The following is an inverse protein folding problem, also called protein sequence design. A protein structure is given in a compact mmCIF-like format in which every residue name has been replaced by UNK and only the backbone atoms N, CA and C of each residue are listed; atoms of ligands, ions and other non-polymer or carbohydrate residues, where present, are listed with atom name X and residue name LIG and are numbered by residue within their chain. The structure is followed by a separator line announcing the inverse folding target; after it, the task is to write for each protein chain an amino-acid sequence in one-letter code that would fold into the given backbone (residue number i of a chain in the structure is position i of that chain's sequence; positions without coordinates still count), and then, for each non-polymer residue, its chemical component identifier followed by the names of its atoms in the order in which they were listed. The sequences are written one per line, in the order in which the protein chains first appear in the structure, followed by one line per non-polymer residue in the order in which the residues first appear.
data_IF_401006672498
#
_entry.id   IF_401006672498
#
_cell.length_a   1.000
_cell.length_b   1.000
_cell.length_c   1.000
_cell.angle_alpha   90.00
_cell.angle_beta   90.00
_cell.angle_gamma   90.00
#
_symmetry.space_group_name_H-M   'P 1'
#
loop_
_entity.id
_entity.type
_entity.pdbx_description
1 polymer ?
#
# COMPACT_ATOMS: atom_id res chain seq x y z
N UNK A 1 4.63 -10.64 -0.32
CA UNK A 1 4.48 -12.00 0.81
C UNK A 1 3.92 -11.31 1.98
N UNK A 2 3.74 -10.04 2.14
CA UNK A 2 3.82 -9.56 3.49
C UNK A 2 2.78 -9.74 4.58
N UNK A 3 1.33 -9.87 3.61
CA UNK A 3 0.07 -9.58 4.17
C UNK A 3 -0.43 -11.25 4.37
N UNK A 4 -0.02 -12.43 3.62
CA UNK A 4 0.09 -13.51 3.97
C UNK A 4 0.63 -13.92 5.54
N UNK A 5 1.93 -13.03 5.73
CA UNK A 5 2.66 -13.50 7.15
C UNK A 5 1.88 -13.19 8.10
N UNK A 6 1.17 -12.02 8.14
CA UNK A 6 0.61 -11.34 8.85
C UNK A 6 -0.27 -12.48 9.54
N UNK A 7 -1.54 -12.93 8.01
CA UNK A 7 -2.37 -13.63 8.44
C UNK A 7 -2.15 -15.11 8.81
N UNK A 8 -0.55 -15.57 8.56
CA UNK A 8 -0.15 -17.10 8.91
C UNK A 8 0.47 -16.87 10.24
N UNK A 9 0.96 -15.72 11.09
CA UNK A 9 1.62 -15.49 11.78
C UNK A 9 -0.14 -15.53 13.15
N UNK A 10 -0.98 -14.76 13.03
CA UNK A 10 -2.10 -14.88 13.33
C UNK A 10 -3.30 -16.52 13.73
N UNK A 11 -3.14 -17.22 12.43
CA UNK A 11 -3.62 -18.21 12.53
C UNK A 11 -2.98 -19.26 13.16
N UNK A 12 -1.29 -19.23 13.17
CA UNK A 12 -0.77 -20.21 14.09
C UNK A 12 -0.26 -19.57 15.84
N UNK A 13 -1.47 -18.89 15.99
CA UNK A 13 -1.48 -18.12 17.12
C UNK A 13 -0.29 -17.31 17.82
N UNK A 14 0.43 -16.87 17.12
CA UNK A 14 1.75 -15.73 17.44
C UNK A 14 0.69 -14.29 17.18
N UNK A 15 0.02 -13.69 17.46
CA UNK A 15 -0.42 -12.83 17.78
C UNK A 15 0.38 -11.60 17.58
N UNK A 16 1.42 -11.44 18.93
CA UNK A 16 2.79 -10.88 18.77
C UNK A 16 3.40 -10.65 17.65
N UNK A 17 3.64 -11.54 16.72
CA UNK A 17 4.15 -11.10 15.66
C UNK A 17 3.23 -11.07 14.64
N UNK A 18 2.10 -11.39 14.65
CA UNK A 18 0.78 -10.67 13.58
C UNK A 18 0.90 -9.16 13.62
N UNK A 19 0.93 -8.64 15.01
CA UNK A 19 0.84 -7.45 15.28
C UNK A 19 2.10 -6.26 15.24
N UNK A 20 3.22 -6.80 15.33
CA UNK A 20 4.35 -6.41 14.73
C UNK A 20 4.08 -6.13 12.85
N UNK A 21 3.95 -7.48 12.11
CA UNK A 21 3.98 -7.04 10.88
C UNK A 21 3.36 -6.83 10.95
N UNK A 22 1.52 -6.49 11.11
CA UNK A 22 1.05 -5.31 10.50
C UNK A 22 1.16 -3.83 10.89
N UNK A 23 1.69 -3.81 11.90
CA UNK A 23 2.32 -2.37 12.02
C UNK A 23 3.02 -1.66 11.04
N UNK A 24 4.18 -2.74 11.00
CA UNK A 24 5.09 -2.51 9.74
C UNK A 24 4.21 -2.37 8.51
N UNK A 25 3.05 -2.57 8.25
CA UNK A 25 2.32 -2.43 6.92
C UNK A 25 1.33 -1.31 7.18
N UNK A 26 1.36 -0.64 8.61
CA UNK A 26 0.48 0.17 8.68
C UNK A 26 0.66 1.63 7.82
N UNK A 27 1.76 1.99 7.18
CA UNK A 27 2.37 3.24 6.29
C UNK A 27 1.38 2.80 4.98
N UNK A 28 1.48 1.51 4.55
CA UNK A 28 1.01 1.29 3.36
C UNK A 28 -0.11 0.92 3.06
N UNK A 29 -0.87 0.66 4.12
CA UNK A 29 -2.29 0.12 4.30
C UNK A 29 -2.99 1.75 4.44
N UNK A 30 -2.52 2.52 5.20
CA UNK A 30 -2.87 3.85 5.22
C UNK A 30 -2.64 4.70 3.52
N UNK A 31 -2.05 4.69 3.09
CA UNK A 31 -1.68 5.59 2.08
C UNK A 31 -2.02 4.68 0.51
N UNK A 32 -2.65 4.26 0.73
CA UNK A 32 -2.79 3.09 -0.59
C UNK A 32 -4.48 3.93 -0.61
N UNK A 33 -5.11 4.47 0.72
CA UNK A 33 -6.42 5.10 1.01
C UNK A 33 -6.55 6.17 1.04
N UNK A 34 -5.49 7.31 0.89
CA UNK A 34 -5.27 8.73 1.48
C UNK A 34 -6.31 9.16 0.07
N UNK A 35 -6.56 8.67 -0.73
CA UNK A 35 -7.36 9.27 -1.88
C UNK A 35 -8.72 7.89 -2.27
N UNK A 36 -9.77 8.58 -2.79
CA UNK A 36 -10.95 7.40 -3.15
C UNK A 36 -10.14 5.40 -3.81
N UNK A 37 -10.39 5.03 -3.42
CA UNK A 37 -9.91 3.89 -3.88
C UNK A 37 -10.92 3.32 -5.52
N UNK A 38 -10.07 3.03 -6.29
CA UNK A 38 -8.69 2.90 -6.29
C UNK A 38 -7.52 3.42 -7.30
N UNK A 39 -7.78 4.61 -6.80
CA UNK A 39 -6.90 5.51 -7.42
C UNK A 39 -5.66 5.08 -7.06
N UNK A 40 -4.91 5.37 -5.89
CA UNK A 40 -3.74 5.22 -5.40
C UNK A 40 -3.43 3.95 -5.76
N UNK A 41 -4.12 2.71 -5.53
CA UNK A 41 -3.40 1.58 -6.20
C UNK A 41 -2.88 1.72 -7.68
N UNK A 42 -3.54 2.04 -8.15
CA UNK A 42 -3.49 1.99 -9.93
C UNK A 42 -2.50 3.22 -10.02
N UNK A 43 -2.78 4.30 -9.23
CA UNK A 43 -1.28 4.99 -9.51
C UNK A 43 0.04 4.39 -9.14
N UNK A 44 0.09 3.67 -8.51
CA UNK A 44 1.61 2.59 -7.83
C UNK A 44 2.02 1.75 -8.79
N UNK A 45 0.80 1.23 -9.13
CA UNK A 45 1.19 0.18 -10.36
C UNK A 45 1.81 0.85 -11.22
N UNK A 46 1.06 2.13 -11.91
CA UNK A 46 1.30 2.60 -13.07
C UNK A 46 2.83 3.10 -12.93
N UNK A 47 3.25 3.51 -11.71
CA UNK A 47 4.88 3.97 -11.74
C UNK A 47 5.90 2.29 -11.68
N UNK A 48 5.30 1.11 -11.58
CA UNK A 48 5.83 -0.17 -11.67
C UNK A 48 5.84 -0.96 -13.16
N UNK A 49 5.18 0.27 -14.28
CA UNK A 49 4.68 -0.54 -15.23
C UNK A 49 3.66 -1.45 -15.55
N UNK A 50 3.17 -2.17 -14.57
CA UNK A 50 2.29 -3.08 -14.44
C UNK A 50 0.96 -2.61 -14.93
N UNK A 51 0.37 -1.74 -14.77
CA UNK A 51 -0.95 -0.92 -15.80
C UNK A 51 -0.81 0.43 -15.76
N UNK A 52 -2.52 1.43 -16.55
CA UNK A 52 -2.47 2.92 -16.76
C UNK A 52 -3.18 3.10 -15.22
N UNK A 53 -2.71 4.47 -14.81
CA UNK A 53 -3.31 5.09 -14.02
C UNK A 53 -5.03 5.72 -13.87
N UNK A 54 -5.04 5.63 -15.61
CA UNK A 54 -6.32 5.91 -15.87
C UNK A 54 -7.69 5.54 -15.14
N UNK A 55 -8.73 6.28 -14.63
CA UNK A 55 -9.85 5.96 -13.64
C UNK A 55 -11.18 6.77 -14.49
N UNK A 56 -12.06 6.02 -14.35
CA UNK A 56 -13.20 6.39 -15.26
C UNK A 56 -14.57 7.17 -14.18
N UNK A 57 -14.69 8.65 -14.38
CA UNK A 57 -15.78 9.18 -13.33
C UNK A 57 -16.45 8.70 -12.69
N UNK A 58 -16.90 8.55 -11.85
CA UNK A 58 -16.67 9.93 -10.90
C UNK A 58 -15.25 10.09 -9.79
N UNK A 59 -14.10 8.95 -10.38
CA UNK A 59 -12.68 9.31 -9.58
C UNK A 59 -12.09 10.15 -11.16
N UNK A 60 -10.92 11.06 -10.15
CA UNK A 60 -9.85 11.21 -10.93
C UNK A 60 -8.37 11.34 -10.50
N UNK A 61 -8.06 11.88 -11.11
CA UNK A 61 -5.90 11.28 -11.25
C UNK A 61 -5.85 12.12 -9.90
N UNK A 62 -4.66 11.05 -8.93
CA UNK A 62 -4.63 11.42 -7.97
C UNK A 62 -3.86 12.64 -7.61
N UNK A 63 -3.84 13.78 -6.62
CA UNK A 63 -3.49 15.53 -6.34
C UNK A 63 -1.55 14.75 -6.20
N UNK A 64 -0.68 15.93 -6.90
CA UNK A 64 0.42 15.67 -6.47
C UNK A 64 0.70 15.29 -5.73
N UNK A 65 0.46 16.18 -4.42
CA UNK A 65 0.48 16.29 -3.05
C UNK A 65 0.42 14.78 -2.33
N UNK A 66 -0.32 14.22 -2.60
CA UNK A 66 -0.50 12.74 -2.63
C UNK A 66 0.36 11.54 -2.99
N UNK A 67 0.69 11.93 -4.31
CA UNK A 67 1.60 11.37 -5.14
C UNK A 67 3.04 11.35 -4.57
N UNK A 68 3.40 12.13 -4.10
CA UNK A 68 4.57 12.46 -3.23
C UNK A 68 4.31 11.57 -2.18
N UNK A 69 3.44 11.70 -1.37
CA UNK A 69 3.19 11.10 -0.30
C UNK A 69 2.95 9.69 -0.63
N UNK A 70 2.93 9.30 -1.44
CA UNK A 70 2.23 7.48 -1.32
C UNK A 70 4.03 7.46 -1.87
N UNK A 71 4.90 7.65 -2.77
CA UNK A 71 5.92 7.37 -3.26
C UNK A 71 6.74 7.40 -2.12
N UNK A 72 6.81 8.31 -1.22
CA UNK A 72 7.80 8.05 0.42
C UNK A 72 7.45 6.91 0.93
N UNK A 73 6.14 6.83 0.74
CA UNK A 73 5.37 4.56 1.10
C UNK A 73 6.20 3.77 0.94
N UNK A 74 5.98 3.91 -0.66
CA UNK A 74 6.34 2.87 -1.10
C UNK A 74 7.77 2.66 -1.10
N UNK A 75 8.58 3.46 -0.84
CA UNK A 75 10.19 3.53 -1.00
C UNK A 75 10.72 3.13 0.26
N UNK A 76 9.73 3.75 1.69
CA UNK A 76 10.32 2.85 2.80
C UNK A 76 9.87 1.59 2.97
N UNK A 77 8.75 0.84 2.24
CA UNK A 77 7.88 -0.10 1.99
C UNK A 77 9.12 -1.26 1.55
N UNK A 78 9.59 -0.82 -0.33
CA UNK A 78 10.16 -1.49 -0.61
C UNK A 78 12.14 -1.47 0.53
N UNK A 79 12.29 -0.80 0.87
CA UNK A 79 13.49 -1.19 2.11
C UNK A 79 13.45 -2.07 2.97
N UNK A 80 11.97 -1.70 3.50
CA UNK A 80 11.87 -3.04 4.42
C UNK A 80 11.72 -4.36 3.97
N UNK A 81 10.99 -4.58 2.87
CA UNK A 81 10.72 -5.70 2.24
C UNK A 81 12.33 -5.92 1.87
N UNK A 82 13.27 -5.68 1.02
CA UNK A 82 14.69 -6.16 0.74
C UNK A 82 15.27 -6.88 1.81
#
# INVERSE_FOLDING_TARGET
AEVCAVVRAFDSGDVAGAQRLHRSLGGIFKDLFIEPNPVPVKTALSWRGQMTSEVRLPLCEMTAANQTRLRETLDIFDRDAA
#
